data_IF_589689025204
#
_entry.id   IF_589689025204
#
_cell.length_a   1.000
_cell.length_b   1.000
_cell.length_c   1.000
_cell.angle_alpha   90.00
_cell.angle_beta   90.00
_cell.angle_gamma   90.00
#
_symmetry.space_group_name_H-M   'P 1'
#
loop_
_entity.id
_entity.type
_entity.pdbx_description
1 polymer ?
#
# COMPACT_ATOMS: atom_id res chain seq x y z
N UNK A 1 -6.86 13.46 -18.36
CA UNK A 1 -6.32 13.30 -17.34
C UNK A 1 -7.38 12.59 -15.91
N UNK A 2 -7.16 11.61 -15.18
CA UNK A 2 -8.27 11.16 -14.79
C UNK A 2 -7.47 10.77 -13.00
N UNK A 3 -6.66 10.45 -13.16
CA UNK A 3 -5.98 10.73 -11.49
C UNK A 3 -4.42 11.20 -11.65
N UNK A 4 -4.63 11.78 -10.35
CA UNK A 4 -3.29 12.61 -9.71
C UNK A 4 -2.18 11.67 -9.06
N UNK A 5 -2.33 10.85 -8.42
CA UNK A 5 -1.92 9.93 -7.74
C UNK A 5 -2.48 7.98 -8.09
N UNK A 6 -1.76 7.34 -7.75
CA UNK A 6 -1.88 5.78 -8.31
C UNK A 6 -1.54 5.47 -6.54
N UNK A 7 -1.71 4.11 -6.24
CA UNK A 7 -1.51 3.24 -4.91
C UNK A 7 -1.79 2.37 -5.30
N UNK A 8 -0.53 1.52 -5.64
CA UNK A 8 -0.67 -0.13 -5.61
C UNK A 8 -0.92 -0.70 -4.43
N UNK A 9 -1.96 -1.30 -3.93
CA UNK A 9 -2.07 -2.08 -2.74
C UNK A 9 -1.30 -4.09 -2.74
N UNK A 10 -0.16 -4.37 -2.34
CA UNK A 10 0.52 -5.60 -2.61
C UNK A 10 1.06 -6.33 -1.30
N UNK A 11 0.60 -7.45 -1.16
CA UNK A 11 0.88 -8.72 -0.08
C UNK A 11 2.64 -8.42 -0.07
N UNK A 12 3.24 -8.85 0.58
CA UNK A 12 5.11 -9.49 0.29
C UNK A 12 4.74 -10.71 -0.03
N UNK A 13 4.27 -11.15 -1.33
CA UNK A 13 4.37 -12.87 -2.11
C UNK A 13 4.58 -12.40 -3.53
N UNK A 14 5.11 -13.25 -4.08
CA UNK A 14 6.06 -13.63 -5.10
C UNK A 14 4.66 -13.38 -6.33
N UNK A 15 3.75 -13.96 -6.45
CA UNK A 15 2.38 -13.45 -7.33
C UNK A 15 2.22 -11.94 -7.13
N UNK A 16 1.92 -11.65 -6.45
CA UNK A 16 1.85 -9.63 -5.95
C UNK A 16 3.21 -9.14 -6.77
N UNK A 17 4.13 -9.48 -6.34
CA UNK A 17 5.01 -8.68 -6.27
C UNK A 17 5.39 -8.82 -8.21
N UNK A 18 5.24 -10.10 -8.52
CA UNK A 18 5.50 -10.19 -10.29
C UNK A 18 4.78 -9.31 -10.70
N UNK A 19 3.40 -8.89 -10.27
CA UNK A 19 2.94 -7.71 -11.19
C UNK A 19 3.17 -6.61 -11.18
N UNK A 20 4.37 -5.68 -10.35
CA UNK A 20 5.18 -5.06 -10.25
C UNK A 20 5.64 -4.43 -12.28
N UNK A 21 6.17 -5.58 -12.84
CA UNK A 21 6.42 -5.32 -13.89
C UNK A 21 5.23 -4.98 -15.27
N UNK A 22 4.40 -5.19 -14.86
CA UNK A 22 3.13 -5.09 -15.71
C UNK A 22 2.80 -3.49 -15.16
N UNK A 23 2.98 -3.09 -13.95
CA UNK A 23 2.36 -2.12 -13.28
C UNK A 23 3.46 -1.00 -14.18
N UNK A 24 4.69 -0.98 -14.10
CA UNK A 24 5.78 0.02 -14.29
C UNK A 24 5.47 0.09 -16.20
N UNK A 25 5.33 -0.83 -16.89
CA UNK A 25 4.84 -0.96 -18.35
C UNK A 25 3.73 -0.06 -18.65
N UNK A 26 2.83 -0.03 -17.32
CA UNK A 26 1.11 0.97 -17.53
C UNK A 26 1.59 2.58 -17.21
N UNK A 27 2.28 2.74 -16.40
CA UNK A 27 3.26 4.02 -15.98
C UNK A 27 3.69 4.36 -17.33
N UNK A 28 5.04 3.73 -17.42
CA UNK A 28 5.54 4.43 -18.76
C UNK A 28 5.37 4.45 -20.07
N UNK A 29 3.53 3.40 -20.20
CA UNK A 29 3.24 3.73 -21.43
C UNK A 29 2.02 5.18 -20.88
N UNK A 30 2.29 5.58 -19.72
CA UNK A 30 1.04 6.67 -19.63
C UNK A 30 1.52 8.22 -19.13
N UNK A 31 2.90 8.01 -19.35
CA UNK A 31 3.77 9.13 -18.75
C UNK A 31 3.83 10.20 -19.37
N UNK A 32 4.15 9.80 -20.67
CA UNK A 32 3.65 11.31 -21.70
C UNK A 32 2.26 11.68 -21.89
N UNK A 33 1.12 11.28 -21.12
CA UNK A 33 -0.28 12.02 -20.97
C UNK A 33 -0.24 12.35 -19.99
N UNK A 34 0.33 11.77 -18.59
CA UNK A 34 -0.22 12.48 -17.38
C UNK A 34 1.82 12.05 -16.40
N UNK A 35 2.70 13.74 -17.09
CA UNK A 35 4.05 13.50 -16.71
C UNK A 35 4.08 13.54 -14.90
N UNK A 36 3.21 14.42 -14.19
CA UNK A 36 2.97 14.69 -13.06
C UNK A 36 1.91 13.03 -11.80
N UNK A 37 2.16 12.00 -12.84
CA UNK A 37 1.56 11.15 -11.94
C UNK A 37 2.30 10.67 -10.89
N UNK A 38 1.83 10.78 -9.55
CA UNK A 38 2.73 9.95 -8.66
C UNK A 38 2.28 8.55 -8.39
N UNK A 39 3.13 7.40 -8.22
CA UNK A 39 3.12 6.31 -8.10
C UNK A 39 3.61 5.92 -6.85
N UNK A 40 2.53 5.17 -6.11
CA UNK A 40 3.01 4.72 -4.54
C UNK A 40 3.02 3.08 -4.82
N UNK A 41 3.28 2.33 -3.91
CA UNK A 41 3.26 1.02 -3.67
C UNK A 41 3.07 0.50 -1.81
N UNK A 42 1.92 0.22 -1.91
CA UNK A 42 1.71 0.36 -0.36
C UNK A 42 1.25 -1.49 -0.19
N UNK A 43 2.43 -1.34 0.91
CA UNK A 43 2.44 -2.82 1.05
C UNK A 43 1.14 -3.06 2.37
N UNK A 44 0.20 -4.06 1.30
CA UNK A 44 -1.16 -4.33 1.84
C UNK A 44 -0.84 -5.94 2.66
N UNK A 45 -2.23 -6.41 3.78
CA UNK A 45 -1.90 -7.97 4.32
C UNK A 45 -0.65 -8.21 4.82
N UNK A 46 0.05 -6.98 5.64
CA UNK A 46 1.27 -7.28 6.29
C UNK A 46 0.99 -8.43 7.06
N UNK A 47 2.20 -9.18 7.79
CA UNK A 47 1.80 -9.85 8.95
C UNK A 47 1.86 -9.21 10.18
N UNK A 48 0.69 -9.49 10.84
CA UNK A 48 0.83 -9.19 12.39
C UNK A 48 2.18 -10.07 13.42
N UNK A 49 2.32 -10.90 12.89
CA UNK A 49 3.19 -11.50 14.16
C UNK A 49 4.66 -10.79 14.18
N UNK A 50 4.70 -9.96 15.23
CA UNK A 50 6.35 -9.39 15.18
C UNK A 50 7.67 -9.68 15.03
N UNK A 51 7.76 -11.15 15.08
CA UNK A 51 9.22 -11.78 14.34
C UNK A 51 9.33 -11.83 13.04
N UNK A 52 8.25 -12.31 12.52
CA UNK A 52 7.93 -11.92 10.41
C UNK A 52 7.77 -10.53 10.35
N UNK A 53 7.19 -9.59 10.27
CA UNK A 53 7.43 -8.13 10.56
C UNK A 53 8.39 -7.55 9.65
N UNK A 54 9.91 -7.44 10.84
CA UNK A 54 10.77 -6.79 9.90
C UNK A 54 11.20 -7.69 8.71
N UNK A 55 11.37 -8.81 8.49
CA UNK A 55 11.80 -9.82 6.96
C UNK A 55 10.95 -9.65 5.96
N UNK A 56 10.06 -9.54 6.53
CA UNK A 56 8.29 -9.13 5.22
C UNK A 56 8.99 -8.35 4.64
N UNK A 57 9.14 -7.06 6.22
CA UNK A 57 8.86 -5.62 5.41
C UNK A 57 10.43 -5.22 4.36
N UNK A 58 11.28 -5.86 4.96
CA UNK A 58 13.03 -5.70 4.24
C UNK A 58 12.94 -6.74 2.63
N UNK A 59 12.67 -7.75 2.73
CA UNK A 59 12.30 -8.43 1.12
C UNK A 59 11.47 -7.55 0.50
N UNK A 60 10.17 -6.88 0.99
CA UNK A 60 9.37 -6.14 0.14
C UNK A 60 9.73 -4.60 -0.60
N UNK A 61 10.90 -4.21 0.38
CA UNK A 61 11.11 -3.01 0.03
C UNK A 61 12.90 -3.58 -0.83
N UNK A 62 13.38 -4.17 -0.54
CA UNK A 62 14.40 -5.26 -1.55
C UNK A 62 13.91 -5.38 -3.11
N UNK A 63 12.83 -6.30 -3.39
CA UNK A 63 12.16 -6.21 -4.42
C UNK A 63 11.51 -5.20 -5.43
N UNK A 64 11.31 -4.17 -4.45
CA UNK A 64 10.43 -2.76 -5.13
C UNK A 64 12.08 -1.62 -5.21
N UNK A 65 13.07 -2.55 -5.21
CA UNK A 65 14.22 -1.10 -5.50
C UNK A 65 14.41 -1.58 -6.83
N UNK A 66 13.97 -2.84 -7.50
CA UNK A 66 14.42 -2.98 -8.97
C UNK A 66 12.92 -1.75 -9.69
N UNK A 67 12.65 -0.91 -9.11
CA UNK A 67 10.80 -0.33 -9.92
C UNK A 67 11.35 1.28 -9.50
N UNK A 68 12.24 1.68 -9.42
CA UNK A 68 12.35 2.99 -9.16
C UNK A 68 11.14 3.98 -9.41
N UNK A 69 10.52 3.79 -10.74
CA UNK A 69 9.84 5.03 -11.15
C UNK A 69 8.35 4.70 -9.71
N UNK A 70 8.38 3.69 -9.12
CA UNK A 70 6.92 3.85 -8.22
C UNK A 70 8.25 3.64 -6.74
N UNK A 71 7.19 4.96 -6.08
CA UNK A 71 7.61 4.94 -4.68
C UNK A 71 6.76 4.25 -3.51
N UNK A 72 7.52 3.32 -2.54
CA UNK A 72 7.15 2.84 -1.44
C UNK A 72 6.69 3.63 -0.71
N UNK A 73 5.30 3.15 -0.42
CA UNK A 73 5.09 3.75 1.01
C UNK A 73 5.94 3.31 2.54
N UNK A 74 6.02 4.45 3.46
CA UNK A 74 6.44 4.02 4.88
C UNK A 74 4.79 3.25 5.59
N UNK A 75 3.99 3.79 5.23
CA UNK A 75 2.41 2.61 5.57
C UNK A 75 2.63 1.76 5.38
N UNK A 76 2.14 0.92 6.21
CA UNK A 76 1.76 -0.69 6.18
C UNK A 76 0.68 -0.90 6.70
N UNK A 77 -0.33 -1.68 6.09
CA UNK A 77 -1.95 -1.95 6.40
C UNK A 77 -1.68 -3.68 6.63
N UNK A 78 -1.85 -3.82 8.26
CA UNK A 78 -1.72 -5.33 8.50
C UNK A 78 -3.04 -6.14 8.49
N UNK A 79 -3.00 -7.58 8.14
CA UNK A 79 -3.77 -8.42 8.46
C UNK A 79 -4.49 -8.86 8.92
N UNK A 80 -5.30 -7.68 9.38
CA UNK A 80 -6.44 -7.50 10.83
C UNK A 80 -7.46 -8.47 10.64
N UNK A 81 -8.24 -8.96 11.82
CA UNK A 81 -9.80 -9.39 11.60
C UNK A 81 -10.55 -7.87 11.40
N UNK A 82 -10.30 -6.88 11.90
CA UNK A 82 -11.21 -5.69 12.29
C UNK A 82 -11.22 -5.20 10.62
N UNK A 83 -10.79 -5.47 9.87
CA UNK A 83 -11.07 -5.00 7.96
C UNK A 83 -12.24 -5.38 7.52
N UNK A 84 -12.35 -7.10 7.88
CA UNK A 84 -13.59 -8.05 7.18
C UNK A 84 -14.48 -8.19 8.22
N UNK A 85 -14.11 -7.47 9.52
CA UNK A 85 -15.85 -7.67 10.45
C UNK A 85 -16.41 -6.11 9.90
N UNK A 86 -15.27 -5.41 9.47
CA UNK A 86 -15.91 -3.83 8.98
C UNK A 86 -16.64 -3.93 7.50
N UNK A 87 -16.07 -5.09 6.81
CA UNK A 87 -16.86 -5.29 5.77
C UNK A 87 -18.25 -5.81 5.73
N UNK A 88 -18.79 -6.33 6.84
CA UNK A 88 -19.85 -7.04 7.20
C UNK A 88 -21.09 -6.25 7.85
N UNK A 89 -20.23 -5.26 8.25
CA UNK A 89 -20.88 -3.82 9.05
C UNK A 89 -20.79 -2.62 8.50
N UNK A 90 -20.58 -2.42 7.14
CA UNK A 90 -20.70 -1.43 6.01
C UNK A 90 -19.97 -0.37 6.87
N UNK A 91 -19.04 -0.26 7.51
CA UNK A 91 -18.11 0.34 8.53
C UNK A 91 -16.85 0.43 7.71
N UNK A 92 -16.11 1.25 8.35
CA UNK A 92 -14.15 1.72 7.78
C UNK A 92 -13.71 1.10 9.54
N UNK A 93 -12.46 0.96 9.15
CA UNK A 93 -11.89 0.53 10.67
C UNK A 93 -11.92 1.68 11.63
N UNK A 94 -11.42 2.92 11.12
CA UNK A 94 -11.79 4.25 11.76
C UNK A 94 -12.43 4.41 12.60
N UNK A 95 -13.86 3.72 12.48
CA UNK A 95 -15.08 4.01 13.23
C UNK A 95 -15.27 2.83 14.60
N UNK A 96 -14.15 1.94 14.50
CA UNK A 96 -13.88 1.22 15.15
C UNK A 96 -12.92 1.20 16.68
N UNK A 97 -13.02 0.28 17.58
CA UNK A 97 -12.22 0.66 18.70
C UNK A 97 -10.65 -0.09 18.64
N UNK A 98 -10.46 -0.46 17.34
CA UNK A 98 -9.39 -1.38 17.29
C UNK A 98 -8.02 -0.05 16.46
N UNK A 99 -7.96 0.55 17.73
CA UNK A 99 -6.13 2.06 17.80
C UNK A 99 -5.83 1.10 16.59
N UNK A 100 -4.82 0.21 16.67
CA UNK A 100 -4.01 -0.11 15.70
C UNK A 100 -4.52 0.31 14.00
N UNK A 101 -5.62 -0.80 13.94
CA UNK A 101 -5.84 -0.74 12.53
C UNK A 101 -6.34 0.92 11.97
N UNK A 102 -7.08 1.64 12.89
CA UNK A 102 -6.89 2.63 12.83
C UNK A 102 -5.63 3.95 12.71
N UNK A 103 -4.94 3.68 13.18
CA UNK A 103 -3.41 4.22 13.33
C UNK A 103 -2.74 4.04 11.49
N UNK A 104 -2.91 2.88 11.23
CA UNK A 104 -2.48 2.21 10.11
C UNK A 104 -3.21 3.29 8.92
N UNK A 105 -4.70 3.32 9.00
CA UNK A 105 -5.14 4.05 8.18
C UNK A 105 -5.03 5.68 8.37
N UNK A 106 -5.09 6.35 9.35
CA UNK A 106 -4.50 7.64 9.90
C UNK A 106 -3.34 8.16 8.94
N UNK A 107 -2.27 6.98 9.50
CA UNK A 107 -0.99 7.45 9.01
C UNK A 107 -0.52 7.14 7.35
N UNK A 108 -1.49 6.15 6.40
CA UNK A 108 -1.70 6.39 4.94
C UNK A 108 -2.03 7.92 4.69
N UNK A 109 -3.44 8.04 4.96
CA UNK A 109 -4.09 9.34 4.92
C UNK A 109 -3.06 10.34 4.93
N UNK A 110 -2.38 11.04 6.20
CA UNK A 110 -1.18 11.50 6.44
C UNK A 110 -0.27 11.39 5.43
N UNK A 111 0.19 10.66 5.12
CA UNK A 111 1.50 10.44 4.19
C UNK A 111 1.13 10.61 3.36
N UNK A 112 -0.12 10.25 2.00
CA UNK A 112 -0.74 10.46 0.40
C UNK A 112 -0.92 12.36 0.77
N UNK A 113 -2.15 12.27 1.73
CA UNK A 113 -3.03 13.69 1.09
C UNK A 113 -2.11 14.67 2.26
N UNK A 114 -1.38 14.81 3.16
CA UNK A 114 -1.25 15.82 3.91
C UNK A 114 -1.45 15.44 5.19
N UNK A 115 -1.13 16.39 6.10
CA UNK A 115 -2.45 15.90 7.59
C UNK A 115 -3.49 16.53 7.27
N UNK A 116 -4.50 15.50 7.77
CA UNK A 116 -5.85 15.64 7.54
C UNK A 116 -6.60 16.13 9.17
#
# INVERSE_FOLDING_TARGET
VVAHQIIAPLQCSQPDLDTLTELEQQIDAMRNLNPELKVYCLQSMATTNPVLRGNERKEFLEYLEEFPTIQVLDSVICFRKVYRDCMSNGTGVVETNNTAARAEIEHLMNEVFGPW
#
